data_IF_943338259551
#
_entry.id   IF_943338259551
#
_cell.length_a   1.000
_cell.length_b   1.000
_cell.length_c   1.000
_cell.angle_alpha   90.00
_cell.angle_beta   90.00
_cell.angle_gamma   90.00
#
_symmetry.space_group_name_H-M   'P 1'
#
loop_
_entity.id
_entity.type
_entity.pdbx_description
1 polymer ?
#
# COMPACT_ATOMS: atom_id res chain seq x y z
N UNK A 1 16.61 -6.42 9.97
CA UNK A 1 17.22 -5.08 8.99
C UNK A 1 15.92 -4.10 9.02
N UNK A 2 16.07 -2.62 8.92
CA UNK A 2 15.11 -2.00 8.78
C UNK A 2 14.79 -1.53 7.34
N UNK A 3 13.78 -1.36 6.84
CA UNK A 3 13.38 -1.36 5.58
C UNK A 3 13.18 -0.14 4.85
N UNK A 4 14.48 0.28 4.37
CA UNK A 4 14.08 2.00 3.82
C UNK A 4 13.01 2.67 2.83
N UNK A 5 11.81 2.07 3.55
CA UNK A 5 10.32 2.89 2.15
C UNK A 5 10.37 4.26 1.82
N UNK A 6 10.32 4.50 0.06
CA UNK A 6 10.27 5.67 0.16
C UNK A 6 9.26 5.71 -1.11
N UNK A 7 8.39 7.15 -0.81
CA UNK A 7 7.42 7.71 -2.02
C UNK A 7 7.92 7.59 -3.73
N UNK A 8 7.08 7.46 -4.25
CA UNK A 8 6.88 7.48 -5.85
C UNK A 8 5.60 8.59 -5.72
N UNK A 9 5.41 9.28 -6.78
CA UNK A 9 4.27 10.10 -7.18
C UNK A 9 4.05 9.54 -9.03
N UNK A 10 5.54 9.33 -9.84
CA UNK A 10 5.32 8.91 -11.02
C UNK A 10 6.82 7.84 -11.40
N UNK A 11 6.80 7.30 -12.55
CA UNK A 11 7.77 6.66 -12.79
C UNK A 11 9.18 7.01 -12.78
N UNK A 12 9.28 8.15 -12.81
CA UNK A 12 10.77 8.79 -12.78
C UNK A 12 10.96 8.82 -11.08
N UNK A 13 10.11 9.43 -10.21
CA UNK A 13 10.66 9.49 -8.75
C UNK A 13 10.98 7.64 -8.86
N UNK A 14 10.04 6.80 -9.12
CA UNK A 14 10.17 5.52 -8.76
C UNK A 14 11.94 5.26 -9.30
N UNK A 15 11.60 5.36 -10.31
CA UNK A 15 13.38 4.68 -10.92
C UNK A 15 14.27 5.33 -10.29
N UNK A 16 14.36 6.73 -9.61
CA UNK A 16 15.48 7.16 -8.46
C UNK A 16 15.15 6.91 -7.24
N UNK A 17 14.31 6.13 -6.87
CA UNK A 17 14.23 5.94 -5.20
C UNK A 17 14.74 4.62 -5.17
N UNK A 18 14.70 3.71 -6.89
CA UNK A 18 15.39 2.37 -6.51
C UNK A 18 16.98 2.68 -6.55
N UNK A 19 17.37 3.47 -7.70
CA UNK A 19 18.39 3.81 -7.96
C UNK A 19 19.20 4.08 -6.56
N UNK A 20 18.51 5.32 -6.07
CA UNK A 20 19.12 5.61 -4.49
C UNK A 20 19.16 4.64 -3.37
N UNK A 21 18.83 3.49 -3.51
CA UNK A 21 19.01 2.35 -2.56
C UNK A 21 17.83 2.34 -1.58
N UNK A 22 16.53 2.04 -2.48
CA UNK A 22 15.08 2.19 -1.26
C UNK A 22 14.83 0.74 -1.48
N UNK A 23 14.62 0.37 -0.12
CA UNK A 23 14.64 -1.26 -0.35
C UNK A 23 12.82 -1.50 -0.63
N UNK A 24 12.01 -0.61 -0.32
CA UNK A 24 10.65 -0.13 -1.05
C UNK A 24 10.01 0.89 -1.19
N UNK A 25 9.56 0.52 -2.38
CA UNK A 25 8.57 1.79 -2.68
C UNK A 25 6.93 1.58 -2.54
N UNK A 26 6.39 3.14 -2.26
CA UNK A 26 5.21 3.31 -2.08
C UNK A 26 4.45 4.37 -3.14
N UNK A 27 3.12 4.02 -3.26
CA UNK A 27 2.76 4.67 -4.56
C UNK A 27 1.07 4.59 -4.76
N UNK A 28 0.79 5.87 -5.10
CA UNK A 28 -1.24 5.46 -5.39
C UNK A 28 -1.17 4.83 -6.90
N UNK A 29 -2.32 4.47 -6.56
CA UNK A 29 -2.88 4.23 -8.39
C UNK A 29 -4.14 5.43 -8.57
N UNK A 30 -4.74 4.59 -9.75
CA UNK A 30 -5.87 5.69 -9.98
C UNK A 30 -7.11 5.77 -9.32
N UNK A 31 -7.13 4.79 -8.06
CA UNK A 31 -8.23 5.18 -7.40
C UNK A 31 -7.66 4.48 -6.21
N UNK A 32 -8.93 5.21 -4.77
CA UNK A 32 -8.96 4.87 -3.96
C UNK A 32 -7.52 4.85 -2.87
N UNK A 33 -6.80 5.94 -3.24
CA UNK A 33 -5.45 6.33 -2.47
C UNK A 33 -6.15 7.76 -2.43
N UNK A 34 -5.34 7.93 -1.01
CA UNK A 34 -5.62 9.52 -0.66
C UNK A 34 -5.09 10.94 -1.34
N UNK A 35 -3.99 10.19 -2.86
CA UNK A 35 -3.87 11.01 -3.45
C UNK A 35 -3.90 10.91 -4.94
N UNK A 36 -5.32 10.32 -5.17
CA UNK A 36 -5.76 9.65 -6.26
C UNK A 36 -6.40 11.00 -7.24
N UNK A 37 -6.11 12.58 -7.15
CA UNK A 37 -6.08 13.37 -7.79
C UNK A 37 -5.22 13.76 -8.29
N UNK A 38 -4.00 13.45 -7.32
CA UNK A 38 -2.73 13.63 -8.36
C UNK A 38 -2.14 13.25 -9.91
N UNK A 39 -1.21 13.75 -10.72
CA UNK A 39 -0.88 12.62 -11.71
C UNK A 39 -0.69 11.19 -11.04
N UNK A 40 -1.43 9.93 -10.96
CA UNK A 40 -1.32 8.55 -10.72
C UNK A 40 -0.43 7.86 -12.06
N UNK A 41 -0.15 7.26 -11.71
CA UNK A 41 0.15 5.67 -12.60
C UNK A 41 -0.94 5.52 -13.70
N UNK A 42 -0.94 4.77 -14.47
CA UNK A 42 -2.14 4.50 -15.69
C UNK A 42 -2.12 2.64 -14.86
N UNK A 43 -3.31 1.69 -15.44
CA UNK A 43 -2.88 0.51 -14.30
C UNK A 43 -1.51 -0.37 -15.77
N UNK A 44 -1.32 0.09 -16.84
CA UNK A 44 -0.32 -0.35 -17.37
C UNK A 44 0.95 0.22 -16.74
N UNK A 45 1.41 1.39 -16.84
CA UNK A 45 2.47 2.09 -15.91
C UNK A 45 2.82 1.50 -14.74
N UNK A 46 1.76 1.15 -13.98
CA UNK A 46 1.65 0.30 -12.78
C UNK A 46 2.34 -1.06 -12.41
N UNK A 47 1.60 -1.78 -13.98
CA UNK A 47 1.87 -3.11 -13.33
C UNK A 47 3.56 -3.54 -14.32
N UNK A 48 4.06 -2.13 -14.91
CA UNK A 48 5.42 -2.14 -15.19
C UNK A 48 6.26 -1.39 -14.03
N UNK A 49 5.63 -0.38 -13.19
CA UNK A 49 6.43 -0.47 -12.03
C UNK A 49 6.47 -1.46 -10.96
N UNK A 50 5.60 -2.58 -11.09
CA UNK A 50 6.41 -3.50 -10.15
C UNK A 50 6.92 -4.43 -10.71
N UNK A 51 7.16 -4.71 -12.03
CA UNK A 51 8.48 -5.75 -13.15
C UNK A 51 9.62 -4.67 -12.88
N UNK A 52 9.16 -3.35 -12.35
CA UNK A 52 10.70 -2.89 -12.84
C UNK A 52 11.30 -3.12 -11.34
N UNK A 53 10.75 -2.97 -9.76
CA UNK A 53 10.97 -2.67 -8.86
C UNK A 53 11.56 -3.79 -8.33
N UNK A 54 10.95 -5.44 -8.85
CA UNK A 54 11.28 -6.30 -8.79
C UNK A 54 12.49 -7.05 -9.00
N UNK A 55 12.64 -6.38 -10.86
CA UNK A 55 13.85 -7.05 -11.21
C UNK A 55 15.13 -6.06 -10.50
N UNK A 56 15.14 -5.02 -9.69
CA UNK A 56 15.82 -4.82 -8.69
C UNK A 56 15.78 -5.11 -7.54
N UNK A 57 14.94 -6.27 -7.29
CA UNK A 57 15.54 -7.16 -5.88
C UNK A 57 14.56 -6.16 -4.80
N UNK A 58 13.45 -5.17 -5.58
CA UNK A 58 12.75 -4.44 -4.25
C UNK A 58 11.71 -4.66 -4.36
N UNK A 59 10.62 -4.32 -3.29
CA UNK A 59 9.37 -4.42 -3.40
C UNK A 59 8.64 -2.63 -3.53
N UNK A 60 7.34 -2.96 -3.81
CA UNK A 60 6.25 -1.97 -4.36
C UNK A 60 4.88 -2.56 -3.38
N UNK A 61 4.40 -1.43 -2.72
CA UNK A 61 3.50 -1.22 -2.17
C UNK A 61 2.49 -0.26 -2.47
N UNK A 62 1.14 -0.45 -2.83
CA UNK A 62 0.05 0.21 -3.23
C UNK A 62 -0.86 0.81 -1.96
N UNK A 63 -0.65 2.16 -2.03
CA UNK A 63 -1.73 3.04 -1.25
C UNK A 63 -3.32 2.61 -1.79
N UNK A 64 -3.90 2.34 -0.94
CA UNK A 64 -5.88 1.69 -0.44
C UNK A 64 -6.25 2.53 1.14
N UNK A 65 -5.93 4.19 0.71
CA UNK A 65 -6.16 4.16 2.03
C UNK A 65 -6.99 5.56 2.38
N UNK A 66 -8.21 5.62 1.56
CA UNK A 66 -9.11 6.36 1.89
C UNK A 66 -10.42 5.46 2.89
N UNK A 67 -11.40 6.29 2.69
CA UNK A 67 -13.13 5.66 3.87
C UNK A 67 -13.46 5.44 2.48
N UNK A 68 -13.90 4.22 2.30
CA UNK A 68 -14.73 3.39 1.16
C UNK A 68 -16.64 3.17 1.70
N UNK A 69 -17.54 3.68 0.48
CA UNK A 69 -18.37 3.31 0.27
C UNK A 69 -18.68 1.98 -0.30
N UNK A 70 -20.04 1.48 0.36
CA UNK A 70 -20.59 -0.22 0.14
C UNK A 70 -20.32 -0.02 -1.26
N UNK A 71 -20.76 0.69 -2.39
CA UNK A 71 -20.60 0.43 -4.02
C UNK A 71 -19.00 0.63 -4.34
N UNK A 72 -18.15 1.45 -3.69
CA UNK A 72 -16.61 1.35 -3.68
C UNK A 72 -15.69 0.47 -3.43
N UNK A 73 -16.84 -0.35 -2.61
CA UNK A 73 -16.27 -1.99 -1.95
C UNK A 73 -16.39 -3.13 -3.21
N UNK A 74 -17.55 -2.44 -3.70
CA UNK A 74 -17.75 -3.54 -4.98
C UNK A 74 -16.38 -3.06 -6.06
N UNK A 75 -16.48 -2.56 -6.29
CA UNK A 75 -15.56 -2.47 -7.59
C UNK A 75 -13.68 -2.29 -7.13
N UNK A 76 -13.51 -2.53 -5.91
CA UNK A 76 -11.83 -3.12 -5.28
C UNK A 76 -11.23 -3.93 -5.67
N UNK A 77 -12.91 -4.97 -6.06
CA UNK A 77 -11.97 -6.74 -6.62
C UNK A 77 -11.03 -6.13 -7.48
N UNK A 78 -12.18 -5.64 -8.66
CA UNK A 78 -11.86 -5.22 -10.35
C UNK A 78 -10.30 -4.52 -10.11
N UNK A 79 -10.63 -3.89 -9.42
CA UNK A 79 -8.94 -2.84 -9.62
C UNK A 79 -8.33 -3.38 -8.75
N UNK A 80 -7.91 -3.87 -7.73
CA UNK A 80 -6.88 -4.77 -7.16
C UNK A 80 -6.33 -5.80 -7.61
N UNK A 81 -7.33 -6.70 -8.82
CA UNK A 81 -6.82 -7.86 -9.39
C UNK A 81 -5.91 -7.83 -10.75
N UNK A 82 -5.60 -6.77 -11.17
CA UNK A 82 -4.66 -6.91 -12.20
C UNK A 82 -3.20 -6.65 -11.33
N UNK A 83 -2.95 -5.69 -10.54
CA UNK A 83 -1.93 -5.70 -9.66
C UNK A 83 -1.06 -6.63 -8.52
N UNK A 84 -2.85 -7.31 -8.35
CA UNK A 84 -2.50 -8.80 -7.42
C UNK A 84 -1.78 -10.09 -8.22
N UNK A 85 -2.19 -10.16 -9.35
CA UNK A 85 -1.41 -10.76 -10.29
C UNK A 85 -0.67 -10.34 -10.71
N UNK A 86 0.06 -9.18 -10.81
CA UNK A 86 1.44 -8.72 -11.59
C UNK A 86 2.44 -8.88 -9.92
N UNK A 87 1.90 -9.53 -8.40
CA UNK A 87 2.96 -9.56 -7.32
C UNK A 87 3.42 -8.37 -6.71
N UNK A 88 2.11 -7.58 -6.97
CA UNK A 88 1.94 -6.12 -5.68
C UNK A 88 2.34 -7.09 -4.44
N UNK A 89 3.50 -5.81 -3.70
CA UNK A 89 4.22 -6.73 -2.70
C UNK A 89 3.50 -6.39 -1.53
N UNK A 90 1.76 -5.65 -1.43
CA UNK A 90 1.58 -5.23 -0.17
C UNK A 90 0.45 -4.09 -0.54
N UNK A 91 -0.07 -3.62 -0.05
CA UNK A 91 -1.35 -2.15 -0.09
C UNK A 91 -1.88 -1.96 1.55
N UNK A 92 -1.32 -0.66 1.30
CA UNK A 92 -1.81 0.64 2.90
C UNK A 92 -2.88 0.99 2.85
N UNK A 93 -3.44 0.26 4.09
CA UNK A 93 -4.78 0.43 4.13
C UNK A 93 -5.23 1.08 5.32
N UNK A 94 -6.56 1.80 5.51
CA UNK A 94 -7.22 2.94 5.86
C UNK A 94 -8.36 2.53 6.28
N UNK A 95 -9.04 1.84 6.16
CA UNK A 95 -10.52 1.03 5.72
C UNK A 95 -10.77 0.46 6.33
N UNK A 96 -11.65 -0.37 7.73
CA UNK A 96 -11.58 -1.30 8.36
C UNK A 96 -12.20 -1.81 7.33
N UNK A 97 -12.93 -1.96 6.32
CA UNK A 97 -14.18 -2.51 5.67
C UNK A 97 -13.46 -2.94 4.43
N UNK A 98 -12.01 -2.36 3.84
CA UNK A 98 -11.21 -2.49 2.65
C UNK A 98 -10.61 -3.34 3.25
N UNK A 99 -10.11 -3.46 4.80
CA UNK A 99 -9.11 -4.90 4.90
C UNK A 99 -9.94 -5.81 5.29
N UNK A 100 -11.26 -6.24 5.61
CA UNK A 100 -11.94 -7.33 5.80
C UNK A 100 -12.30 -8.00 4.22
N UNK A 101 -12.44 -6.67 3.12
CA UNK A 101 -12.81 -7.80 1.90
C UNK A 101 -11.23 -7.80 0.91
N UNK A 102 -10.13 -6.77 1.76
CA UNK A 102 -8.99 -7.80 0.94
C UNK A 102 -8.65 -8.98 1.67
N UNK A 103 -8.74 -9.42 2.71
CA UNK A 103 -8.38 -10.64 3.71
C UNK A 103 -9.01 -11.31 3.20
N UNK A 104 -10.51 -11.16 2.88
CA UNK A 104 -11.65 -12.28 2.55
C UNK A 104 -11.27 -12.66 0.76
N UNK A 105 -10.88 -11.73 -0.34
CA UNK A 105 -10.90 -11.77 -1.31
C UNK A 105 -9.12 -12.05 -2.17
N UNK A 106 -8.10 -11.59 -1.45
CA UNK A 106 -6.86 -11.72 -1.45
C UNK A 106 -5.80 -11.81 -0.72
N UNK A 107 -6.14 -13.21 0.10
CA UNK A 107 -5.54 -13.39 1.60
C UNK A 107 -4.35 -13.81 1.49
N UNK A 108 -3.40 -13.70 0.69
CA UNK A 108 -1.62 -13.50 0.86
C UNK A 108 -1.33 -11.82 0.24
N UNK A 109 -2.25 -10.68 0.23
CA UNK A 109 -1.76 -9.82 -0.32
C UNK A 109 -1.35 -9.37 1.33
N UNK A 110 -0.33 -8.67 1.84
CA UNK A 110 -0.12 -8.15 2.98
C UNK A 110 -0.74 -6.79 2.91
N UNK A 111 -1.00 -6.72 4.33
CA UNK A 111 -1.30 -5.53 4.52
C UNK A 111 -0.87 -4.17 5.63
N UNK A 112 -1.06 -3.01 5.41
CA UNK A 112 -0.12 -2.29 5.90
C UNK A 112 -1.01 -0.86 6.55
N UNK A 113 -1.04 -1.03 7.96
CA UNK A 113 -2.06 -0.02 8.06
C UNK A 113 -1.64 1.14 7.86
N UNK A 114 -2.44 2.12 7.45
CA UNK A 114 -2.10 3.77 6.76
C UNK A 114 -1.92 4.26 8.33
N UNK A 115 -1.40 5.44 8.21
CA UNK A 115 -1.39 6.49 9.36
C UNK A 115 -2.76 7.50 9.42
N UNK A 116 -2.89 7.51 8.40
CA UNK A 116 -5.04 8.16 8.18
C UNK A 116 -5.98 6.85 9.56
N UNK A 117 -5.23 5.74 9.73
CA UNK A 117 -6.07 4.92 10.98
C UNK A 117 -5.93 5.36 11.90
N UNK A 118 -5.10 6.02 12.05
CA UNK A 118 -5.21 6.69 13.87
C UNK A 118 -4.79 5.78 14.72
N UNK A 119 -3.55 4.88 14.83
CA UNK A 119 -3.97 3.89 15.86
C UNK A 119 -2.15 4.57 16.43
N UNK A 120 -2.31 4.43 17.84
CA UNK A 120 -1.90 5.63 18.53
C UNK A 120 -1.36 4.61 20.21
N UNK A 121 -1.48 3.46 20.20
CA UNK A 121 -1.82 2.81 21.53
C UNK A 121 -1.61 1.08 21.12
N UNK A 122 -0.79 0.81 21.79
CA UNK A 122 -0.83 -0.86 21.81
C UNK A 122 -2.13 -1.82 21.99
N UNK A 123 -3.40 -1.66 22.12
CA UNK A 123 -4.31 -2.27 22.45
C UNK A 123 -5.32 -1.87 20.48
N UNK A 124 -4.72 -0.92 20.14
CA UNK A 124 -5.03 -0.29 18.33
C UNK A 124 -4.40 -1.30 17.98
N UNK A 125 -2.94 -1.50 17.45
CA UNK A 125 -2.43 -2.52 17.34
C UNK A 125 -2.49 -3.65 17.27
N UNK A 126 -2.89 -4.61 18.43
CA UNK A 126 -2.93 -6.01 19.09
C UNK A 126 -4.58 -6.02 18.20
N UNK A 127 -5.58 -5.08 18.38
CA UNK A 127 -6.58 -5.13 17.54
C UNK A 127 -6.51 -6.09 15.77
N UNK A 128 -5.43 -4.82 15.24
CA UNK A 128 -5.73 -5.13 14.01
C UNK A 128 -4.47 -6.19 13.84
N UNK A 129 -3.87 -7.01 14.59
CA UNK A 129 -3.41 -7.87 14.56
C UNK A 129 -4.25 -9.08 14.18
N UNK A 130 -5.66 -8.81 15.24
CA UNK A 130 -6.78 -10.14 14.71
C UNK A 130 -7.16 -10.06 14.02
N UNK A 131 -7.56 -9.36 12.65
CA UNK A 131 -8.16 -8.60 11.90
C UNK A 131 -7.49 -8.82 10.42
N UNK A 132 -6.23 -9.55 10.73
CA UNK A 132 -5.51 -9.81 9.51
C UNK A 132 -4.67 -8.94 8.99
N UNK A 133 -3.69 -7.65 10.09
CA UNK A 133 -2.80 -7.26 9.55
C UNK A 133 -1.66 -7.79 9.81
N UNK A 134 -0.48 -8.18 8.32
CA UNK A 134 0.90 -8.98 8.96
C UNK A 134 1.78 -7.95 9.32
N UNK A 135 1.53 -6.66 8.74
CA UNK A 135 2.52 -5.70 9.13
C UNK A 135 1.63 -4.33 9.90
N UNK A 136 2.33 -3.40 11.03
CA UNK A 136 1.61 -2.54 11.62
C UNK A 136 2.89 -1.75 11.41
N UNK A 137 2.54 -0.41 10.53
CA UNK A 137 3.96 0.52 10.32
C UNK A 137 3.23 1.69 11.33
N UNK A 138 4.81 1.81 12.13
CA UNK A 138 4.25 3.07 13.19
C UNK A 138 5.01 4.25 11.99
N UNK A 139 4.23 5.29 12.68
CA UNK A 139 4.81 6.70 12.38
C UNK A 139 5.47 7.00 13.77
N UNK A 140 6.86 6.59 13.57
CA UNK A 140 7.51 7.24 14.30
C UNK A 140 8.30 8.46 13.91
N UNK A 141 7.61 9.34 14.19
CA UNK A 141 8.18 10.93 13.98
C UNK A 141 9.24 11.19 15.22
N UNK A 142 10.21 12.18 14.84
CA UNK A 142 11.56 12.54 15.76
C UNK A 142 10.94 12.33 17.28
N UNK A 143 10.05 12.80 17.44
CA UNK A 143 9.15 13.40 18.77
C UNK A 143 9.21 11.82 19.90
N UNK A 144 8.96 10.41 19.39
CA UNK A 144 8.61 9.75 19.53
C UNK A 144 9.73 8.54 20.09
N UNK A 145 11.10 8.95 20.17
CA UNK A 145 12.08 8.48 19.96
C UNK A 145 12.97 9.27 21.58
#
# INVERSE_FOLDING_TARGET
>A
MKELLSPAGNMECLKAAVNNGADAIYLGGSAFGARAYAQNLSEEDLVQAIEYVHIHGRKIYMTVNTLLKDRELNELYAYLLPYYKAGLDGVIVQDIGAVKFIGEYFPEMPMHASTQMTITNTLGADFLKTVSYTHLRAHETKANL
#
